data_IF_001463391621
#
_entry.id   IF_001463391621
#
_cell.length_a   1.000
_cell.length_b   1.000
_cell.length_c   1.000
_cell.angle_alpha   90.00
_cell.angle_beta   90.00
_cell.angle_gamma   90.00
#
_symmetry.space_group_name_H-M   'P 1'
#
loop_
_entity.id
_entity.type
_entity.pdbx_description
1 polymer ?
#
# COMPACT_ATOMS: atom_id res chain seq x y z
N UNK A 1 -18.20 -28.50 21.25
CA UNK A 1 -19.76 -27.83 22.19
C UNK A 1 -19.01 -26.24 22.93
N UNK A 2 -18.90 -25.11 21.81
CA UNK A 2 -18.47 -23.82 22.47
C UNK A 2 -18.63 -23.10 21.05
N UNK A 3 -20.20 -23.07 21.26
CA UNK A 3 -20.92 -22.04 19.66
C UNK A 3 -21.97 -21.08 21.12
N UNK A 4 -21.76 -20.42 22.28
CA UNK A 4 -22.63 -19.80 22.78
C UNK A 4 -21.55 -18.38 22.99
N UNK A 5 -20.42 -18.17 22.18
CA UNK A 5 -19.95 -16.99 21.94
C UNK A 5 -21.26 -16.11 21.35
N UNK A 6 -21.45 -14.68 22.34
CA UNK A 6 -22.38 -13.51 21.91
C UNK A 6 -21.33 -13.27 20.82
N UNK A 7 -21.73 -13.31 19.60
CA UNK A 7 -21.31 -12.96 18.51
C UNK A 7 -21.88 -11.50 18.01
N UNK A 8 -21.68 -10.73 18.78
CA UNK A 8 -21.93 -9.27 18.72
C UNK A 8 -20.82 -9.01 17.39
N UNK A 9 -21.43 -9.41 16.04
CA UNK A 9 -20.54 -8.87 15.06
C UNK A 9 -21.15 -6.86 14.83
N UNK A 10 -20.28 -6.17 15.49
CA UNK A 10 -20.34 -4.85 15.81
C UNK A 10 -20.43 -4.48 14.30
N UNK A 11 -20.12 -4.91 13.85
CA UNK A 11 -19.92 -4.60 11.97
C UNK A 11 -21.35 -4.56 11.27
N UNK A 12 -22.38 -5.79 11.64
CA UNK A 12 -23.57 -5.94 11.07
C UNK A 12 -24.72 -5.15 11.95
N UNK A 13 -24.76 -4.55 13.09
CA UNK A 13 -25.57 -3.70 13.56
C UNK A 13 -25.48 -2.43 13.23
N UNK A 14 -24.84 -1.71 12.92
CA UNK A 14 -24.53 -0.56 12.90
C UNK A 14 -23.76 -0.03 11.09
N UNK A 15 -24.29 0.36 9.96
CA UNK A 15 -23.69 0.70 8.99
C UNK A 15 -22.62 1.53 8.63
N UNK A 16 -22.48 2.73 9.33
CA UNK A 16 -21.44 3.21 10.10
C UNK A 16 -20.08 2.60 10.35
N UNK A 17 -20.47 1.79 11.35
CA UNK A 17 -18.88 0.54 11.48
C UNK A 17 -18.44 -0.08 10.23
N UNK A 18 -19.57 -1.04 9.85
CA UNK A 18 -19.04 -1.59 8.51
C UNK A 18 -18.10 -0.73 7.60
N UNK A 19 -19.18 0.39 7.07
CA UNK A 19 -18.66 1.40 5.97
C UNK A 19 -17.30 1.67 6.43
N UNK A 20 -16.83 2.16 7.76
CA UNK A 20 -15.82 2.61 8.13
C UNK A 20 -14.77 1.12 8.03
N UNK A 21 -14.88 0.33 8.65
CA UNK A 21 -13.96 -0.92 8.56
C UNK A 21 -13.70 -1.04 7.69
N UNK A 22 -14.58 -1.13 6.26
CA UNK A 22 -14.25 -1.97 4.91
C UNK A 22 -13.38 -0.08 4.45
N UNK A 23 -13.67 0.55 4.69
CA UNK A 23 -12.58 1.65 4.00
C UNK A 23 -11.33 2.00 5.13
N UNK A 24 -10.79 1.76 6.04
CA UNK A 24 -9.86 1.60 6.48
C UNK A 24 -8.99 0.47 6.42
N UNK A 25 -9.97 -0.74 5.91
CA UNK A 25 -9.09 -1.89 5.29
C UNK A 25 -8.46 -1.36 4.06
N UNK A 26 -9.43 -0.67 3.17
CA UNK A 26 -9.03 -0.65 1.86
C UNK A 26 -7.93 0.42 1.32
N UNK A 27 -8.06 1.23 2.44
CA UNK A 27 -7.16 2.19 2.53
C UNK A 27 -5.19 2.01 3.27
N UNK A 28 -5.87 1.12 4.56
CA UNK A 28 -4.30 0.81 4.91
C UNK A 28 -3.43 -0.56 3.98
N UNK A 29 -4.00 -1.22 3.34
CA UNK A 29 -3.63 -1.68 2.18
C UNK A 29 -3.09 -1.17 0.74
N UNK A 30 -3.56 -0.09 0.62
CA UNK A 30 -2.79 0.75 -0.20
C UNK A 30 -1.83 1.32 0.05
N UNK A 31 -1.78 2.19 1.22
CA UNK A 31 -1.20 2.80 2.05
C UNK A 31 0.52 1.76 2.38
N UNK A 32 0.04 0.68 2.47
CA UNK A 32 1.48 -0.14 2.89
C UNK A 32 1.76 -0.14 1.77
N UNK A 33 1.37 -0.89 1.34
CA UNK A 33 1.92 -0.95 -0.09
C UNK A 33 2.64 0.23 -1.37
N UNK A 34 2.67 1.61 -0.68
CA UNK A 34 2.84 3.08 -1.29
C UNK A 34 4.07 2.94 -0.55
N UNK A 35 4.11 3.43 0.77
CA UNK A 35 5.19 3.24 1.04
C UNK A 35 6.44 2.03 1.31
N UNK A 36 5.88 0.81 1.46
CA UNK A 36 7.35 0.32 0.71
C UNK A 36 7.83 0.91 -0.44
N UNK A 37 6.70 1.41 -1.54
CA UNK A 37 7.72 1.63 -2.65
C UNK A 37 8.89 2.74 -2.61
N UNK A 38 7.76 4.06 -1.27
CA UNK A 38 8.77 5.04 -1.14
C UNK A 38 9.90 4.89 -1.02
N UNK A 39 9.84 4.01 0.34
CA UNK A 39 10.84 3.19 1.32
C UNK A 39 12.27 2.83 0.09
N UNK A 40 11.58 1.93 -0.75
CA UNK A 40 12.77 1.41 -1.87
C UNK A 40 13.61 2.24 -3.00
N UNK A 41 12.61 3.47 -3.12
CA UNK A 41 12.82 4.21 -3.94
C UNK A 41 14.01 5.38 -3.01
N UNK A 42 13.70 5.91 -1.39
CA UNK A 42 14.49 6.05 -0.93
C UNK A 42 16.00 5.66 -0.95
N UNK A 43 15.82 4.56 -0.92
CA UNK A 43 17.50 3.48 -0.47
C UNK A 43 17.95 3.68 -1.67
N UNK A 44 17.27 3.51 -2.85
CA UNK A 44 17.85 3.73 -4.21
C UNK A 44 18.51 4.76 -4.39
N UNK A 45 17.94 6.24 -3.89
CA UNK A 45 18.37 7.62 -3.90
C UNK A 45 19.81 7.51 -2.94
N UNK A 46 19.62 6.98 -2.17
CA UNK A 46 20.42 7.16 -0.98
C UNK A 46 21.91 6.26 -1.11
N UNK A 47 22.20 5.22 -2.37
CA UNK A 47 22.96 4.33 -2.79
C UNK A 47 23.62 4.76 -4.05
N UNK A 48 22.65 5.60 -4.51
CA UNK A 48 23.15 6.45 -5.73
C UNK A 48 24.58 6.90 -5.86
N UNK A 49 25.75 6.28 -6.68
CA UNK A 49 26.83 7.13 -6.62
C UNK A 49 27.08 8.59 -7.12
N UNK A 50 25.82 9.50 -7.64
CA UNK A 50 26.04 10.41 -7.99
C UNK A 50 25.71 11.72 -6.88
N UNK A 51 26.37 12.35 -6.52
CA UNK A 51 26.17 13.64 -5.04
C UNK A 51 24.95 14.22 -5.63
N UNK A 52 24.47 14.78 -6.55
CA UNK A 52 23.58 15.51 -6.98
C UNK A 52 22.17 14.39 -6.95
N UNK A 53 21.48 13.45 -7.15
CA UNK A 53 20.90 12.68 -6.64
C UNK A 53 21.18 12.25 -5.24
N UNK A 54 21.68 12.19 -4.35
CA UNK A 54 21.99 12.02 -3.09
C UNK A 54 21.39 13.64 -2.51
N UNK A 55 21.65 14.65 -3.07
CA UNK A 55 21.15 16.12 -2.55
C UNK A 55 19.78 16.05 -2.99
N UNK A 56 19.28 15.43 -4.22
CA UNK A 56 18.01 15.08 -4.21
C UNK A 56 17.13 14.38 -3.36
N UNK A 57 17.83 13.70 -2.36
CA UNK A 57 16.85 12.74 -1.48
C UNK A 57 17.01 13.60 0.17
N UNK A 58 16.40 15.63 -0.22
CA UNK A 58 15.99 15.78 1.13
C UNK A 58 14.80 15.55 1.39
N UNK A 59 15.04 15.12 3.20
CA UNK A 59 14.16 14.89 3.88
C UNK A 59 12.78 15.77 3.44
N UNK A 60 12.64 16.96 3.57
CA UNK A 60 11.28 17.64 3.08
C UNK A 60 10.97 17.21 2.13
N UNK A 61 11.35 16.69 0.53
CA UNK A 61 10.55 15.97 -0.35
C UNK A 61 10.15 15.02 -0.31
N UNK A 62 10.59 14.04 0.59
CA UNK A 62 10.22 12.35 1.25
C UNK A 62 8.88 12.99 1.54
N UNK A 63 8.82 14.30 2.77
CA UNK A 63 7.34 14.06 3.88
C UNK A 63 6.60 14.63 2.80
N UNK A 64 6.90 15.80 1.30
CA UNK A 64 5.84 16.18 1.28
C UNK A 64 5.51 15.43 -0.08
N UNK A 65 6.12 14.03 -0.73
CA UNK A 65 5.92 13.10 -1.54
C UNK A 65 4.83 12.07 -0.37
N UNK A 66 5.04 12.03 0.69
CA UNK A 66 4.51 11.05 1.50
C UNK A 66 2.75 11.74 2.20
N UNK A 67 3.15 12.97 2.74
CA UNK A 67 1.59 13.77 2.74
C UNK A 67 0.85 14.05 1.56
N UNK A 68 1.09 14.39 0.22
CA UNK A 68 0.57 14.34 -0.76
C UNK A 68 -0.25 13.04 -1.34
N UNK A 69 0.79 11.93 -1.25
CA UNK A 69 0.53 10.54 -1.75
C UNK A 69 -0.51 10.31 -0.63
N UNK A 70 -0.51 10.72 0.65
CA UNK A 70 -1.40 9.75 1.63
C UNK A 70 -2.84 10.75 1.41
N UNK A 71 -2.68 11.87 1.32
CA UNK A 71 -4.20 12.66 1.32
C UNK A 71 -4.47 12.19 0.22
N UNK A 72 -4.31 11.82 -1.23
CA UNK A 72 -4.27 11.61 -2.85
C UNK A 72 -5.15 9.76 -2.25
N UNK A 73 -4.57 9.19 -1.45
CA UNK A 73 -5.16 8.05 -1.44
C UNK A 73 -6.33 8.22 -0.58
N UNK A 74 -6.54 9.44 0.46
CA UNK A 74 -7.80 8.98 1.50
C UNK A 74 -8.66 9.33 0.62
N UNK A 75 -8.66 10.37 -0.38
CA UNK A 75 -9.73 10.79 -1.19
C UNK A 75 -10.21 10.15 -2.43
N UNK A 76 -9.05 9.58 -2.63
CA UNK A 76 -9.49 8.24 -3.83
C UNK A 76 -10.16 7.32 -3.10
N UNK A 77 -9.76 6.60 -1.84
CA UNK A 77 -10.63 5.51 -1.32
C UNK A 77 -12.00 5.43 -0.93
N UNK A 78 -12.34 7.09 -0.55
CA UNK A 78 -13.84 7.81 -0.60
C UNK A 78 -15.28 7.31 -1.16
N UNK A 79 -14.86 6.83 -2.36
CA UNK A 79 -15.33 6.03 -2.93
C UNK A 79 -16.10 4.52 -2.32
N UNK A 80 -14.70 3.74 -2.24
CA UNK A 80 -15.06 2.78 -1.01
C UNK A 80 -16.09 2.84 -0.26
N UNK A 81 -15.90 3.95 0.77
CA UNK A 81 -16.91 4.24 2.10
C UNK A 81 -18.34 4.66 1.77
N UNK A 82 -18.35 4.88 0.17
CA UNK A 82 -19.92 4.92 -0.31
C UNK A 82 -20.89 3.75 -0.90
N UNK A 83 -19.78 2.67 -1.69
CA UNK A 83 -19.93 1.64 -1.86
C UNK A 83 -19.89 0.43 -0.96
N UNK A 84 -20.25 0.15 0.12
CA UNK A 84 -19.95 -0.70 1.39
C UNK A 84 -21.35 -0.59 1.83
N UNK A 85 -22.21 -1.73 1.72
CA UNK A 85 -23.51 -1.65 2.27
C UNK A 85 -23.61 -2.77 3.16
N UNK A 86 -24.58 -3.18 3.49
CA UNK A 86 -24.99 -4.12 5.08
C UNK A 86 -26.30 -4.91 4.10
N UNK A 87 -25.48 -6.11 3.87
CA UNK A 87 -26.34 -7.07 3.13
C UNK A 87 -26.74 -8.27 3.88
N UNK A 88 -27.94 -8.39 3.46
CA UNK A 88 -28.99 -9.87 4.12
C UNK A 88 -28.67 -10.94 3.73
N UNK A 89 -27.95 -12.02 3.76
CA UNK A 89 -27.52 -13.53 3.29
C UNK A 89 -28.42 -14.47 4.19
N UNK A 90 -29.04 -14.02 5.20
CA UNK A 90 -30.14 -15.29 5.46
C UNK A 90 -30.90 -14.68 6.69
N UNK A 91 -31.88 -14.98 6.56
CA UNK A 91 -32.96 -14.02 7.86
C UNK A 91 -32.15 -14.21 8.83
N UNK A 92 -32.41 -13.20 9.61
CA UNK A 92 -31.41 -12.68 10.58
C UNK A 92 -30.04 -12.54 10.93
N UNK A 93 -29.30 -12.88 9.83
CA UNK A 93 -27.99 -12.63 9.46
C UNK A 93 -27.53 -11.70 8.27
N UNK A 94 -26.99 -10.35 8.93
CA UNK A 94 -26.82 -9.01 7.77
C UNK A 94 -25.14 -9.40 8.27
N UNK A 95 -24.16 -9.40 6.24
CA UNK A 95 -22.40 -9.21 6.87
C UNK A 95 -22.72 -7.89 6.04
N UNK A 96 -21.68 -7.54 6.54
CA UNK A 96 -20.91 -5.98 5.88
C UNK A 96 -20.27 -6.48 4.61
N UNK A 97 -20.76 -6.12 3.37
CA UNK A 97 -20.42 -6.70 1.97
C UNK A 97 -20.50 -5.30 0.74
N UNK A 98 -19.62 -5.42 0.10
CA UNK A 98 -20.20 -4.36 -0.74
C UNK A 98 -21.12 -4.79 -2.07
N UNK A 99 -22.11 -4.23 -2.33
CA UNK A 99 -23.47 -3.91 -3.39
C UNK A 99 -22.72 -5.30 -4.23
N UNK A 100 -23.33 -6.37 -4.36
CA UNK A 100 -23.42 -7.04 -5.40
C UNK A 100 -23.68 -6.65 -7.02
N UNK A 101 -23.00 -6.84 -7.70
CA UNK A 101 -23.18 -6.36 -9.33
C UNK A 101 -21.80 -6.14 -9.70
N UNK A 102 -21.44 -5.28 -10.52
CA UNK A 102 -20.21 -4.93 -11.34
C UNK A 102 -19.15 -4.19 -10.46
N UNK A 103 -19.46 -3.69 -9.19
CA UNK A 103 -18.34 -2.98 -8.71
C UNK A 103 -17.09 -3.58 -8.13
N UNK A 104 -17.96 -5.00 -7.25
CA UNK A 104 -16.63 -5.71 -6.90
C UNK A 104 -16.19 -6.30 -8.17
N UNK A 105 -16.26 -6.82 -9.39
CA UNK A 105 -15.54 -7.10 -10.44
C UNK A 105 -14.64 -6.23 -11.32
N UNK A 106 -14.92 -4.97 -10.87
CA UNK A 106 -13.96 -3.43 -10.99
C UNK A 106 -12.99 -3.80 -10.01
N UNK A 107 -13.10 -3.51 -8.62
CA UNK A 107 -12.34 -3.72 -7.85
C UNK A 107 -11.62 -4.46 -8.06
N UNK A 108 -11.73 -6.10 -8.37
CA UNK A 108 -10.85 -7.38 -8.35
C UNK A 108 -9.92 -7.12 -8.96
N UNK A 109 -10.00 -6.56 -10.81
CA UNK A 109 -9.60 -6.43 -11.84
C UNK A 109 -8.64 -5.11 -11.10
N UNK A 110 -8.91 -4.20 -10.86
CA UNK A 110 -8.44 -2.76 -9.98
C UNK A 110 -6.90 -3.54 -9.13
N UNK A 111 -7.23 -4.52 -8.20
CA UNK A 111 -6.35 -4.61 -7.26
C UNK A 111 -5.27 -5.64 -7.96
N UNK A 112 -5.95 -6.55 -9.19
CA UNK A 112 -4.86 -7.92 -9.55
C UNK A 112 -3.83 -6.42 -10.17
N UNK A 113 -4.25 -5.88 -10.83
CA UNK A 113 -3.54 -4.86 -11.73
C UNK A 113 -2.49 -3.88 -10.75
N UNK A 114 -3.09 -3.57 -9.46
CA UNK A 114 -2.66 -2.78 -8.51
C UNK A 114 -1.34 -3.65 -7.72
N UNK A 115 -1.66 -4.39 -7.66
CA UNK A 115 -0.72 -5.96 -7.06
C UNK A 115 0.80 -6.23 -8.12
N UNK A 116 0.25 -6.64 -9.37
CA UNK A 116 1.25 -6.52 -10.47
C UNK A 116 2.24 -5.97 -10.42
N UNK A 117 2.07 -4.29 -11.17
CA UNK A 117 2.04 -3.26 -11.02
C UNK A 117 3.17 -2.59 -9.90
N UNK A 118 3.03 -3.08 -8.50
CA UNK A 118 3.58 -2.24 -7.35
C UNK A 118 4.44 -3.66 -7.16
N UNK A 119 4.49 -4.59 -7.02
CA UNK A 119 5.43 -5.85 -7.04
C UNK A 119 6.89 -5.58 -8.25
N UNK A 120 5.99 -5.25 -9.21
CA UNK A 120 7.32 -4.72 -10.57
C UNK A 120 7.71 -3.89 -9.79
N UNK A 121 7.36 -2.53 -9.77
CA UNK A 121 8.04 -1.30 -9.04
C UNK A 121 9.29 -2.08 -8.13
N UNK A 122 8.51 -2.59 -6.90
CA UNK A 122 9.31 -3.12 -6.13
C UNK A 122 10.45 -3.88 -6.48
N UNK A 123 10.43 -4.43 -7.39
CA UNK A 123 11.45 -5.59 -7.41
C UNK A 123 12.57 -4.77 -8.40
N UNK A 124 12.09 -4.07 -9.58
CA UNK A 124 12.92 -2.85 -10.34
C UNK A 124 13.86 -2.14 -9.32
N UNK A 125 13.26 -1.76 -8.63
CA UNK A 125 13.99 -0.45 -7.62
C UNK A 125 14.78 -1.40 -6.72
N UNK A 126 14.46 -2.40 -5.75
CA UNK A 126 15.22 -3.31 -4.93
C UNK A 126 16.28 -3.87 -5.93
N UNK A 127 16.52 -4.38 -7.07
CA UNK A 127 17.12 -5.02 -7.85
C UNK A 127 18.35 -3.55 -8.28
N UNK A 128 17.81 -2.62 -8.75
CA UNK A 128 18.94 -1.30 -8.76
C UNK A 128 19.70 -0.94 -7.54
N UNK A 129 19.12 -0.94 -6.24
CA UNK A 129 19.72 -1.16 -5.04
C UNK A 129 20.81 -1.93 -5.15
N UNK A 130 20.44 -3.25 -4.93
CA UNK A 130 21.27 -4.01 -5.06
C UNK A 130 22.38 -3.99 -6.46
N UNK A 131 22.29 -3.49 -7.26
CA UNK A 131 22.98 -3.35 -8.50
C UNK A 131 24.38 -1.99 -7.91
N UNK A 132 23.46 -1.15 -7.54
CA UNK A 132 24.35 0.19 -7.22
C UNK A 132 25.34 0.10 -6.23
N UNK A 133 24.76 -1.06 -4.91
CA UNK A 133 25.51 -1.45 -3.77
C UNK A 133 26.95 -2.07 -3.60
N UNK A 134 26.35 -3.09 -5.02
CA UNK A 134 27.30 -3.83 -5.40
C UNK A 134 28.66 -3.67 -6.36
N UNK A 135 28.55 -2.23 -6.71
CA UNK A 135 29.19 -1.64 -7.97
C UNK A 135 30.11 -0.43 -6.72
N UNK A 136 29.57 0.30 -6.11
CA UNK A 136 30.42 0.64 -4.95
C UNK A 136 31.32 0.25 -4.30
N UNK A 137 30.59 -1.29 -4.07
CA UNK A 137 31.92 -2.06 -2.87
C UNK A 137 32.91 -2.58 -3.83
N UNK A 138 32.50 -2.85 -5.27
CA UNK A 138 33.48 -3.05 -6.16
C UNK A 138 34.40 -1.92 -6.63
N UNK A 139 34.50 -0.83 -6.87
CA UNK A 139 35.09 0.46 -7.21
C UNK A 139 35.96 0.75 -5.40
N UNK A 140 34.92 0.33 -4.46
CA UNK A 140 35.75 0.68 -3.38
C UNK A 140 37.13 -0.43 -3.05
N UNK A 141 36.66 -1.68 -3.51
CA UNK A 141 37.88 -2.39 -3.10
C UNK A 141 38.91 -2.50 -4.18
N UNK A 142 38.48 -1.86 -5.45
CA UNK A 142 39.91 -2.15 -6.74
C UNK A 142 40.62 -0.54 -6.09
N UNK A 143 39.94 0.15 -5.36
CA UNK A 143 40.52 0.89 -4.91
C UNK A 143 41.58 1.15 -3.56
N UNK A 144 41.28 0.10 -2.49
CA UNK A 144 42.45 -0.33 -1.69
C UNK A 144 43.46 -1.54 -2.27
N UNK A 145 43.54 -1.97 -3.29
CA UNK A 145 44.42 -3.18 -3.81
C UNK A 145 45.42 -2.27 -5.02
N UNK A 146 44.87 -0.82 -5.00
CA UNK A 146 45.90 0.17 -5.68
C UNK A 146 46.74 0.88 -4.66
N UNK A 147 46.58 0.87 -3.54
CA UNK A 147 47.32 1.74 -2.68
C UNK A 147 48.13 1.14 -1.58
#
# INVERSE_FOLDING_TARGET
>A
MLDIGYNINTGSYNIFCCRMRVYLFVLCDILSSFYLILAAIDRMFITSPSVETRRRSNNNFAYKSIISDTLFWIIFSSHSFIFADTVQLVPNHFICYTKFGFYPACIAYYSLIKIISMSSLMIVFGSLTVRNIRNVRRVSGARIITS
#
